data_IF_398872395565
#
_entry.id   IF_398872395565
#
_cell.length_a   1.000
_cell.length_b   1.000
_cell.length_c   1.000
_cell.angle_alpha   90.00
_cell.angle_beta   90.00
_cell.angle_gamma   90.00
#
_symmetry.space_group_name_H-M   'P 1'
#
loop_
_entity.id
_entity.type
_entity.pdbx_description
1 polymer ?
#
# COMPACT_ATOMS: atom_id res chain seq x y z
N UNK A 1 -3.31 -3.67 9.82
CA UNK A 1 -3.82 -3.18 8.82
C UNK A 1 -4.37 -1.58 8.96
N UNK A 2 -4.12 -1.01 7.82
CA UNK A 2 -3.80 0.83 8.36
C UNK A 2 -4.82 1.55 8.69
N UNK A 3 -6.37 0.65 8.12
CA UNK A 3 -7.27 0.92 8.55
C UNK A 3 -7.64 1.19 10.15
N UNK A 4 -7.78 0.30 11.39
CA UNK A 4 -7.54 0.20 12.34
C UNK A 4 -6.77 1.32 13.12
N UNK A 5 -5.71 1.56 12.28
CA UNK A 5 -4.61 2.58 12.70
C UNK A 5 -5.07 3.88 12.52
N UNK A 6 -5.89 4.59 11.29
CA UNK A 6 -6.47 5.54 11.04
C UNK A 6 -7.63 5.63 11.66
N UNK A 7 -8.74 4.42 12.69
CA UNK A 7 -9.44 4.88 13.38
C UNK A 7 -8.89 4.94 14.98
N UNK A 8 -7.91 4.56 14.90
CA UNK A 8 -7.20 4.60 16.42
C UNK A 8 -6.79 5.94 16.86
N UNK A 9 -6.34 6.91 15.59
CA UNK A 9 -6.36 8.03 15.58
C UNK A 9 -7.11 9.21 16.25
N UNK A 10 -8.57 8.74 16.50
CA UNK A 10 -9.51 9.50 17.32
C UNK A 10 -9.01 9.83 18.86
N UNK A 11 -8.24 8.93 19.02
CA UNK A 11 -7.72 8.92 20.59
C UNK A 11 -7.28 9.85 20.96
N UNK A 12 -6.25 10.84 19.77
CA UNK A 12 -5.33 11.93 20.07
C UNK A 12 -6.34 13.13 20.43
N UNK A 13 -5.71 13.96 21.36
CA UNK A 13 -6.42 15.13 22.29
C UNK A 13 -6.82 16.02 21.46
N UNK A 14 -5.58 16.43 20.36
CA UNK A 14 -5.82 17.50 19.70
C UNK A 14 -6.35 17.00 17.98
N UNK A 15 -6.95 17.58 17.47
CA UNK A 15 -7.05 18.08 15.90
C UNK A 15 -5.70 17.49 15.16
N UNK A 16 -4.66 18.80 15.25
CA UNK A 16 -3.44 18.49 14.87
C UNK A 16 -2.50 17.27 14.26
N UNK A 17 -2.71 16.31 16.12
CA UNK A 17 -2.07 15.37 16.58
C UNK A 17 -2.51 13.94 15.64
N UNK A 18 -4.16 14.22 15.55
CA UNK A 18 -5.12 13.14 15.26
C UNK A 18 -4.76 13.42 13.69
N UNK A 19 -4.50 14.91 12.92
CA UNK A 19 -3.98 14.73 11.03
C UNK A 19 -2.86 14.08 11.13
N UNK A 20 -1.71 14.55 12.01
CA UNK A 20 -0.72 14.12 11.50
C UNK A 20 -0.52 12.67 11.55
N UNK A 21 -0.90 11.94 12.62
CA UNK A 21 -1.11 10.53 12.77
C UNK A 21 -1.93 9.71 11.49
N UNK A 22 -2.37 10.15 11.24
CA UNK A 22 -3.54 9.84 10.30
C UNK A 22 -2.88 10.08 8.46
N UNK A 23 -1.81 11.02 8.63
CA UNK A 23 -0.77 11.06 7.25
C UNK A 23 0.35 10.18 7.54
N UNK A 24 0.77 9.99 8.61
CA UNK A 24 1.94 9.23 8.94
C UNK A 24 1.53 7.36 8.40
N UNK A 25 0.12 6.86 8.89
CA UNK A 25 -0.17 5.98 8.68
C UNK A 25 0.25 4.94 7.75
N UNK A 26 -0.44 5.75 5.93
CA UNK A 26 -0.03 4.92 5.40
C UNK A 26 1.30 4.46 4.96
N UNK A 27 2.55 5.18 5.76
CA UNK A 27 3.91 4.01 5.03
C UNK A 27 4.11 3.23 6.42
N UNK A 28 3.44 2.69 7.02
CA UNK A 28 3.87 1.33 8.04
C UNK A 28 3.08 0.55 7.11
N UNK A 29 3.73 -0.57 6.84
CA UNK A 29 3.64 -1.76 6.12
C UNK A 29 2.28 -2.36 7.06
N UNK A 30 1.82 -3.27 5.82
CA UNK A 30 0.38 -4.16 6.60
C UNK A 30 0.91 -5.55 6.13
N UNK A 31 0.03 -6.65 6.47
CA UNK A 31 0.15 -7.76 5.81
C UNK A 31 -0.34 -8.13 4.36
N UNK A 32 -1.08 -7.20 4.32
CA UNK A 32 -1.34 -7.59 2.96
C UNK A 32 0.09 -7.17 1.31
N UNK A 33 0.68 -6.27 2.34
CA UNK A 33 2.24 -5.84 1.50
C UNK A 33 3.39 -6.60 1.81
N UNK A 34 3.20 -8.06 2.80
CA UNK A 34 3.66 -8.40 2.79
C UNK A 34 3.93 -9.88 1.86
N UNK A 35 2.94 -10.20 1.08
CA UNK A 35 2.41 -10.86 0.29
C UNK A 35 3.39 -10.88 -1.09
N UNK A 36 3.15 -9.92 -1.29
CA UNK A 36 4.11 -8.64 -2.48
C UNK A 36 5.55 -8.70 -2.41
N UNK A 37 5.90 -8.81 -0.71
CA UNK A 37 7.35 -8.40 -0.67
C UNK A 37 7.98 -10.01 -0.60
N UNK A 38 7.14 -10.95 -0.38
CA UNK A 38 7.69 -12.36 -0.92
C UNK A 38 7.59 -12.82 -1.98
N UNK A 39 6.70 -12.18 -2.75
CA UNK A 39 6.72 -12.56 -3.97
C UNK A 39 8.05 -12.37 -5.01
N UNK A 40 8.30 -11.02 -4.33
CA UNK A 40 9.54 -10.57 -5.08
C UNK A 40 10.76 -11.03 -4.58
N UNK A 41 10.54 -11.46 -2.79
CA UNK A 41 12.16 -12.07 -2.60
C UNK A 41 12.48 -13.24 -3.18
N UNK A 42 11.39 -13.89 -3.47
CA UNK A 42 11.21 -15.05 -3.82
C UNK A 42 11.88 -15.17 -5.57
N UNK A 43 11.41 -14.62 -6.46
CA UNK A 43 12.17 -13.73 -7.58
C UNK A 43 13.20 -13.37 -7.35
N UNK A 44 13.93 -12.17 -7.00
CA UNK A 44 14.73 -11.84 -7.15
C UNK A 44 16.06 -11.44 -5.95
N UNK A 45 15.63 -12.00 -4.86
CA UNK A 45 16.24 -12.13 -3.88
C UNK A 45 16.37 -13.37 -2.96
N UNK A 46 17.00 -14.60 -3.26
CA UNK A 46 17.14 -15.77 -3.14
C UNK A 46 17.38 -16.12 -1.96
N UNK A 47 18.98 -15.15 -1.63
CA UNK A 47 19.87 -15.28 -0.55
C UNK A 47 19.82 -14.52 0.55
N UNK A 48 18.74 -13.11 0.21
CA UNK A 48 18.91 -11.98 0.94
C UNK A 48 17.38 -11.96 1.25
N UNK A 49 15.94 -12.09 1.00
CA UNK A 49 15.04 -12.02 1.01
C UNK A 49 14.46 -11.31 2.34
N UNK A 50 15.17 -12.19 3.09
CA UNK A 50 14.78 -11.48 4.87
C UNK A 50 15.17 -10.13 5.12
N UNK A 51 16.13 -9.63 4.53
CA UNK A 51 17.04 -8.33 5.20
C UNK A 51 16.10 -7.58 4.15
N UNK A 52 15.96 -7.91 2.60
CA UNK A 52 15.56 -6.78 1.86
C UNK A 52 14.19 -6.54 2.80
N UNK A 53 13.27 -7.41 3.00
CA UNK A 53 12.02 -7.07 3.71
C UNK A 53 12.31 -6.04 4.86
N UNK A 54 13.46 -6.52 5.40
CA UNK A 54 13.79 -5.57 6.88
C UNK A 54 14.07 -4.14 6.53
N UNK A 55 14.59 -4.03 5.36
CA UNK A 55 14.76 -2.84 5.05
C UNK A 55 13.74 -1.96 4.79
N UNK A 56 12.87 -2.86 3.65
CA UNK A 56 11.40 -1.64 3.30
C UNK A 56 10.73 -1.50 4.61
N UNK A 57 10.77 -2.26 5.86
CA UNK A 57 9.97 -1.99 7.11
C UNK A 57 10.59 -0.82 7.65
N UNK A 58 11.92 -1.00 7.77
CA UNK A 58 12.74 0.23 8.33
C UNK A 58 12.96 1.88 7.75
N UNK A 59 12.60 1.17 6.02
CA UNK A 59 12.53 2.28 5.48
C UNK A 59 11.06 2.96 5.40
N UNK A 60 9.64 2.10 5.52
CA UNK A 60 8.43 2.54 5.69
C UNK A 60 8.51 3.35 7.29
N UNK A 61 9.73 2.58 8.38
CA UNK A 61 8.94 3.88 9.65
C UNK A 61 10.29 5.33 9.33
N UNK A 62 11.01 5.03 9.36
CA UNK A 62 11.61 6.37 8.29
C UNK A 62 10.59 7.52 7.57
N UNK A 63 10.45 7.25 6.47
CA UNK A 63 9.60 7.94 5.73
C UNK A 63 8.08 8.53 6.41
N UNK A 64 7.51 7.46 7.83
CA UNK A 64 6.74 8.12 8.00
C UNK A 64 7.03 9.14 9.43
N UNK A 65 8.11 8.80 10.01
CA UNK A 65 8.71 10.21 10.45
C UNK A 65 9.20 11.08 10.05
N UNK A 66 9.66 10.92 8.82
CA UNK A 66 10.35 12.13 8.24
C UNK A 66 8.74 12.85 7.63
N UNK A 67 7.62 11.87 7.51
CA UNK A 67 6.39 12.85 6.96
C UNK A 67 6.34 13.57 8.24
N UNK A 68 5.72 12.96 9.21
CA UNK A 68 5.49 13.56 10.64
C UNK A 68 6.40 14.78 10.67
N UNK A 69 7.86 15.00 10.61
CA UNK A 69 8.40 15.79 11.38
C UNK A 69 7.88 16.98 10.23
N UNK A 70 8.15 16.61 8.56
CA UNK A 70 7.70 17.62 7.86
C UNK A 70 6.82 18.56 7.44
N UNK A 71 5.36 17.65 8.19
CA UNK A 71 3.94 18.29 8.06
C UNK A 71 4.17 19.13 9.54
N UNK A 72 4.59 18.16 10.84
CA UNK A 72 4.88 19.46 11.91
C UNK A 72 5.55 20.68 11.65
N UNK A 73 6.80 20.71 10.61
CA UNK A 73 7.33 21.99 10.79
C UNK A 73 6.86 22.84 9.80
N UNK A 74 5.96 22.51 8.63
CA UNK A 74 5.26 22.93 7.52
C UNK A 74 3.63 23.71 7.94
N UNK A 75 2.91 22.47 7.93
CA UNK A 75 1.63 22.94 8.27
C UNK A 75 1.22 23.20 9.86
N UNK A 76 1.61 22.48 10.67
CA UNK A 76 1.36 22.58 12.30
C UNK A 76 1.70 23.03 13.42
N UNK A 77 2.26 24.29 13.91
CA UNK A 77 2.76 24.86 14.47
C UNK A 77 2.58 24.38 15.82
N UNK A 78 3.48 23.62 16.83
CA UNK A 78 3.64 23.08 17.91
C UNK A 78 3.22 23.69 19.06
N UNK A 79 1.85 23.39 19.54
CA UNK A 79 1.24 23.62 20.56
C UNK A 79 1.73 22.71 21.63
N UNK A 80 2.24 22.96 22.72
CA UNK A 80 2.75 22.29 23.89
C UNK A 80 1.39 22.39 24.82
N UNK A 81 0.72 21.64 24.49
CA UNK A 81 -0.72 21.05 25.24
C UNK A 81 -0.17 20.47 26.57
N UNK A 82 0.14 20.57 27.66
CA UNK A 82 0.48 19.96 28.40
C UNK A 82 -1.15 18.76 29.10
N UNK A 83 -0.28 17.31 28.73
CA UNK A 83 -0.90 16.52 29.12
C UNK A 83 -0.90 16.27 30.39
N UNK A 84 -2.21 16.19 30.81
CA UNK A 84 -2.56 16.07 32.08
C UNK A 84 -4.35 15.43 32.02
N UNK A 85 -3.16 13.70 32.47
CA UNK A 85 -4.38 12.74 32.34
C UNK A 85 -4.90 12.64 33.62
N UNK A 86 -5.89 12.98 34.28
CA UNK A 86 -6.71 12.27 35.78
C UNK A 86 -6.89 10.34 35.57
N UNK A 87 -5.98 9.61 36.47
CA UNK A 87 -5.98 8.67 36.07
C UNK A 87 -7.35 8.00 36.58
N UNK A 88 -8.17 7.35 35.31
CA UNK A 88 -9.48 6.69 35.97
C UNK A 88 -9.30 5.63 36.87
N UNK A 89 -10.23 5.43 37.66
CA UNK A 89 -10.06 4.47 38.68
C UNK A 89 -10.18 2.83 38.23
N UNK A 90 -9.39 1.82 38.03
CA UNK A 90 -8.62 0.96 37.87
C UNK A 90 -9.99 -0.22 37.50
N UNK A 91 -10.78 -0.28 36.51
CA UNK A 91 -11.65 -1.16 36.61
C UNK A 91 -11.58 -2.09 36.01
N UNK A 92 -11.42 -3.80 36.36
CA UNK A 92 -11.24 -5.03 36.16
C UNK A 92 -11.82 -5.39 34.77
N UNK A 93 -11.65 -5.14 33.46
CA UNK A 93 -12.69 -5.35 32.67
C UNK A 93 -13.59 -6.87 32.60
N UNK A 94 -15.05 -6.59 32.44
CA UNK A 94 -15.84 -7.54 32.07
C UNK A 94 -15.88 -8.50 30.61
N UNK A 95 -14.94 -9.82 30.87
CA UNK A 95 -15.02 -10.78 29.45
C UNK A 95 -16.21 -10.32 28.52
N UNK A 96 -17.72 -10.52 29.37
CA UNK A 96 -18.62 -9.99 28.40
C UNK A 96 -18.81 -9.18 27.74
N UNK A 97 -18.26 -7.82 28.22
CA UNK A 97 -17.89 -6.25 27.81
C UNK A 97 -17.38 -6.63 27.16
N UNK A 98 -15.97 -7.04 26.96
CA UNK A 98 -14.98 -6.77 26.25
C UNK A 98 -15.04 -8.12 24.57
N UNK A 99 -16.25 -8.97 24.75
CA UNK A 99 -16.38 -9.30 23.78
C UNK A 99 -17.47 -8.73 23.09
N UNK A 100 -18.63 -8.40 23.54
CA UNK A 100 -19.77 -7.45 23.16
C UNK A 100 -19.01 -6.27 22.68
N UNK A 101 -18.53 -5.60 22.81
CA UNK A 101 -17.83 -4.13 22.35
C UNK A 101 -16.73 -4.81 20.61
N UNK A 102 -16.15 -6.04 21.05
CA UNK A 102 -15.19 -6.64 20.24
C UNK A 102 -16.52 -6.66 19.10
N UNK A 103 -17.44 -7.51 19.36
CA UNK A 103 -18.03 -8.37 18.64
C UNK A 103 -18.76 -7.03 17.29
N UNK A 104 -19.22 -6.11 18.37
CA UNK A 104 -19.72 -4.77 17.30
C UNK A 104 -18.86 -3.94 16.74
N UNK A 105 -17.59 -3.88 17.14
CA UNK A 105 -16.45 -3.53 16.04
C UNK A 105 -15.63 -3.99 15.06
N UNK A 106 -16.05 -5.56 15.21
CA UNK A 106 -15.36 -6.05 14.35
C UNK A 106 -16.55 -6.13 12.86
N UNK A 107 -18.04 -6.75 13.77
CA UNK A 107 -19.37 -6.47 12.74
C UNK A 107 -19.30 -5.53 11.92
N UNK A 108 -19.24 -4.47 12.80
CA UNK A 108 -19.37 -2.89 11.69
C UNK A 108 -18.23 -2.76 11.06
N UNK A 109 -17.21 -3.41 10.97
CA UNK A 109 -15.64 -3.08 10.08
C UNK A 109 -16.11 -4.07 8.89
N UNK A 110 -16.38 -5.30 9.60
CA UNK A 110 -16.48 -6.48 8.50
C UNK A 110 -18.26 -5.82 7.30
N UNK A 111 -18.68 -5.61 7.56
CA UNK A 111 -20.00 -5.07 6.76
C UNK A 111 -19.43 -3.78 6.13
N UNK A 112 -18.58 -2.90 6.21
CA UNK A 112 -18.11 -1.45 5.97
C UNK A 112 -17.28 -2.32 4.95
N UNK A 113 -16.05 -2.40 5.36
CA UNK A 113 -14.84 -3.18 4.74
C UNK A 113 -15.40 -4.00 3.18
N UNK A 114 -15.93 -5.48 3.89
CA UNK A 114 -16.39 -6.16 2.75
C UNK A 114 -17.25 -5.58 2.00
N UNK A 115 -18.44 -4.53 2.20
CA UNK A 115 -19.37 -4.20 1.06
C UNK A 115 -18.55 -3.10 0.21
N UNK A 116 -17.40 -2.16 0.59
CA UNK A 116 -16.63 -1.43 -0.25
C UNK A 116 -15.48 -2.51 -1.16
N UNK A 117 -15.16 -3.68 -0.81
CA UNK A 117 -14.15 -4.73 -1.05
C UNK A 117 -14.91 -5.13 -2.20
N UNK A 118 -15.89 -5.83 -1.84
CA UNK A 118 -16.94 -6.42 -3.06
C UNK A 118 -17.35 -5.72 -4.38
N UNK A 119 -17.49 -4.79 -3.98
CA UNK A 119 -18.12 -3.49 -4.86
C UNK A 119 -17.39 -3.58 -6.27
N UNK A 120 -15.96 -2.90 -5.17
CA UNK A 120 -14.41 -2.73 -5.73
C UNK A 120 -14.06 -4.24 -6.82
N UNK A 121 -13.98 -5.30 -5.82
CA UNK A 121 -13.51 -6.47 -6.94
C UNK A 121 -14.09 -6.59 -7.86
N UNK A 122 -16.27 -6.33 -8.09
CA UNK A 122 -16.81 -6.47 -9.15
C UNK A 122 -16.50 -5.82 -9.93
N UNK A 123 -15.54 -4.35 -9.94
CA UNK A 123 -15.83 -3.29 -11.06
C UNK A 123 -14.39 -3.66 -11.59
N UNK A 124 -13.26 -4.61 -10.60
CA UNK A 124 -12.54 -4.46 -11.54
C UNK A 124 -12.04 -5.74 -12.09
N UNK A 125 -12.94 -7.11 -11.71
CA UNK A 125 -13.27 -7.89 -12.76
C UNK A 125 -14.18 -7.52 -13.65
N UNK A 126 -15.00 -7.18 -14.13
CA UNK A 126 -15.31 -6.29 -15.20
C UNK A 126 -14.58 -5.47 -15.95
N UNK A 127 -13.79 -4.48 -15.51
CA UNK A 127 -12.66 -4.09 -16.23
C UNK A 127 -11.24 -4.94 -16.88
N UNK A 128 -11.34 -6.20 -16.05
CA UNK A 128 -10.85 -6.99 -16.87
C UNK A 128 -11.23 -8.12 -17.62
N UNK A 129 -12.33 -8.52 -17.77
CA UNK A 129 -12.80 -9.06 -18.74
C UNK A 129 -13.82 -8.72 -19.62
N UNK A 130 -13.72 -7.32 -19.80
CA UNK A 130 -14.48 -6.60 -20.70
C UNK A 130 -12.88 -6.04 -21.58
N UNK A 131 -12.92 -6.57 -22.89
CA UNK A 131 -12.10 -6.30 -24.31
C UNK A 131 -12.00 -4.42 -24.59
N UNK A 132 -11.21 -3.61 -25.17
CA UNK A 132 -11.33 -3.02 -25.72
C UNK A 132 -12.04 -2.69 -27.04
N UNK A 133 -12.43 -4.04 -27.39
CA UNK A 133 -13.30 -3.73 -28.63
C UNK A 133 -14.74 -4.16 -28.27
N UNK A 134 -15.08 -4.61 -27.07
CA UNK A 134 -16.58 -4.42 -26.42
C UNK A 134 -16.41 -6.02 -26.03
N UNK A 135 -15.71 -7.04 -26.06
CA UNK A 135 -16.03 -8.70 -26.28
C UNK A 135 -15.63 -8.92 -24.89
N UNK A 136 -16.24 -9.81 -24.24
CA UNK A 136 -16.09 -10.37 -23.19
C UNK A 136 -15.35 -11.93 -22.65
N UNK A 137 -14.92 -12.36 -21.94
CA UNK A 137 -13.89 -12.96 -21.93
C UNK A 137 -12.50 -13.17 -22.38
N UNK A 138 -11.74 -11.52 -21.59
CA UNK A 138 -10.52 -11.02 -21.71
C UNK A 138 -9.85 -11.19 -20.38
N UNK A 139 -9.87 -11.92 -19.40
CA UNK A 139 -9.99 -12.25 -18.36
C UNK A 139 -8.14 -11.92 -18.30
N UNK A 140 -7.33 -11.35 -17.80
CA UNK A 140 -6.13 -11.33 -17.72
C UNK A 140 -5.49 -11.47 -19.05
N UNK A 141 -5.55 -10.67 -20.16
CA UNK A 141 -5.60 -10.65 -21.42
C UNK A 141 -4.69 -9.97 -22.19
N UNK A 142 -4.24 -9.70 -22.87
CA UNK A 142 -3.47 -8.46 -23.66
C UNK A 142 -4.59 -6.58 -23.87
N UNK A 143 -5.65 -7.58 -24.34
CA UNK A 143 -7.17 -6.71 -25.10
C UNK A 143 -8.14 -5.97 -23.80
N UNK A 144 -7.89 -6.54 -22.72
CA UNK A 144 -8.34 -6.30 -21.41
C UNK A 144 -8.30 -4.82 -21.43
N UNK A 145 -9.44 -3.82 -21.16
CA UNK A 145 -9.95 -2.48 -20.76
C UNK A 145 -8.23 -2.19 -19.97
N UNK A 146 -8.95 -3.18 -19.00
CA UNK A 146 -7.28 -2.74 -17.47
C UNK A 146 -6.17 -2.93 -18.16
N UNK A 147 -5.88 -3.79 -19.22
CA UNK A 147 -4.45 -3.72 -19.87
C UNK A 147 -4.30 -2.93 -20.66
N UNK A 148 -4.79 -2.48 -21.17
CA UNK A 148 -4.78 -0.83 -22.28
C UNK A 148 -4.69 0.59 -21.60
N UNK A 149 -5.58 0.35 -20.48
CA UNK A 149 -5.06 1.54 -19.36
C UNK A 149 -3.44 1.38 -18.91
N UNK A 150 -3.13 -0.05 -18.37
CA UNK A 150 -2.46 -0.13 -18.19
C UNK A 150 -0.81 0.39 -18.44
N UNK A 151 -0.97 -0.20 -20.19
CA UNK A 151 -0.11 0.52 -21.17
C UNK A 151 -0.02 2.02 -21.21
N UNK A 152 -0.66 2.56 -21.20
CA UNK A 152 -1.29 4.18 -21.34
C UNK A 152 0.01 4.69 -19.91
N UNK A 153 -0.41 3.86 -19.05
CA UNK A 153 0.27 4.79 -17.91
C UNK A 153 1.61 4.08 -18.00
N UNK A 154 2.18 2.77 -17.85
CA UNK A 154 3.52 2.34 -17.94
C UNK A 154 4.72 3.45 -18.67
N UNK A 155 4.90 3.71 -19.27
CA UNK A 155 5.75 5.20 -19.71
C UNK A 155 6.22 6.28 -17.96
N UNK A 156 4.96 6.64 -17.85
CA UNK A 156 5.08 7.19 -16.58
C UNK A 156 5.99 6.56 -15.45
N UNK A 157 6.33 5.52 -15.18
CA UNK A 157 7.34 4.34 -14.30
C UNK A 157 8.23 4.07 -14.91
N UNK A 158 8.68 4.39 -16.06
CA UNK A 158 10.18 4.02 -16.96
C UNK A 158 11.08 4.71 -16.18
N UNK A 159 11.77 5.89 -14.91
CA UNK A 159 12.36 6.09 -14.32
C UNK A 159 12.52 5.20 -12.71
N UNK A 160 11.31 4.65 -12.99
CA UNK A 160 11.34 3.60 -11.75
C UNK A 160 12.14 2.35 -12.15
N UNK A 161 12.62 2.14 -13.69
CA UNK A 161 12.92 1.04 -14.30
C UNK A 161 11.73 -0.24 -14.48
N UNK A 162 10.33 0.41 -14.42
CA UNK A 162 9.66 -0.47 -14.97
C UNK A 162 9.48 -0.05 -16.67
N UNK A 163 10.00 -1.15 -17.35
CA UNK A 163 10.35 -0.98 -18.73
C UNK A 163 8.82 -0.99 -19.63
N UNK A 164 8.44 -0.78 -21.17
CA UNK A 164 7.57 -0.26 -21.45
C UNK A 164 6.58 -1.59 -21.67
N UNK A 165 7.29 -2.93 -22.37
CA UNK A 165 7.12 -4.47 -21.89
C UNK A 165 6.27 -4.68 -20.70
N UNK A 166 6.50 -4.44 -19.60
CA UNK A 166 6.40 -4.58 -18.32
C UNK A 166 5.05 -3.54 -17.70
N UNK A 167 3.91 -4.16 -18.67
CA UNK A 167 2.83 -3.03 -17.99
C UNK A 167 1.90 -3.98 -17.15
N UNK A 168 2.34 -5.32 -16.72
CA UNK A 168 1.76 -6.38 -15.98
C UNK A 168 1.88 -5.82 -14.32
N UNK A 169 3.45 -5.17 -14.67
CA UNK A 169 3.49 -4.70 -12.88
C UNK A 169 2.93 -3.23 -12.78
N UNK A 170 2.11 -2.65 -14.01
CA UNK A 170 1.43 -1.29 -13.62
C UNK A 170 -0.20 -1.69 -13.76
N UNK A 171 -0.42 -3.49 -14.14
CA UNK A 171 -1.66 -3.79 -13.72
C UNK A 171 -1.60 -3.70 -12.06
N UNK A 172 -0.62 -4.24 -11.33
CA UNK A 172 -0.28 -4.85 -9.81
C UNK A 172 -0.14 -3.81 -9.49
N UNK A 173 -0.18 -2.80 -10.03
CA UNK A 173 -0.16 -1.16 -9.04
C UNK A 173 -1.33 -0.55 -8.92
N UNK A 174 -2.25 -0.43 -10.09
CA UNK A 174 -3.66 -0.36 -10.16
C UNK A 174 -4.76 -1.19 -9.44
N UNK A 175 -4.62 -2.59 -9.29
CA UNK A 175 -5.48 -3.48 -8.83
C UNK A 175 -5.20 -3.11 -7.28
N UNK A 176 -3.62 -3.15 -6.99
CA UNK A 176 -3.15 -2.58 -5.86
C UNK A 176 -3.66 -1.74 -4.95
N UNK A 177 -4.06 -0.40 -5.93
CA UNK A 177 -4.89 0.63 -4.64
C UNK A 177 -5.83 0.20 -4.72
N UNK A 178 -6.87 -0.74 -5.05
CA UNK A 178 -8.26 -1.42 -4.70
C UNK A 178 -7.94 -2.35 -4.00
N UNK A 179 -7.19 -3.52 -4.29
CA UNK A 179 -7.07 -4.67 -3.08
C UNK A 179 -5.54 -4.94 -3.14
N UNK A 180 -4.81 -4.76 -1.99
CA UNK A 180 -3.35 -4.86 -2.26
C UNK A 180 -3.23 -6.63 -1.91
N UNK A 181 -4.25 -7.29 -1.56
CA UNK A 181 -3.89 -8.76 -0.95
C UNK A 181 -3.93 -9.50 -2.72
N UNK A 182 -5.25 -8.59 -3.66
CA UNK A 182 -5.57 -8.99 -5.10
C UNK A 182 -4.27 -9.25 -5.76
N UNK A 183 -3.13 -8.40 -5.66
CA UNK A 183 -1.95 -7.87 -6.63
C UNK A 183 -1.54 -9.35 -6.99
N UNK A 184 -0.72 -10.33 -5.83
CA UNK A 184 -0.15 -11.64 -6.16
C UNK A 184 -0.92 -12.45 -7.60
N UNK A 185 -2.00 -12.69 -6.64
CA UNK A 185 -2.57 -13.25 -8.04
C UNK A 185 -2.97 -12.75 -9.12
N UNK A 186 -2.80 -11.10 -9.65
CA UNK A 186 -2.78 -10.83 -10.48
C UNK A 186 -1.90 -10.58 -11.48
N UNK A 187 -0.80 -10.76 -10.43
CA UNK A 187 0.49 -10.98 -11.24
C UNK A 187 0.97 -11.79 -11.60
N UNK A 188 0.92 -13.28 -10.87
CA UNK A 188 0.69 -14.71 -11.54
C UNK A 188 0.17 -14.81 -12.68
N UNK A 189 -1.43 -14.22 -12.88
CA UNK A 189 -2.60 -14.44 -13.97
C UNK A 189 -1.55 -14.20 -14.83
N UNK A 190 -0.90 -12.44 -14.74
CA UNK A 190 -0.53 -12.26 -16.21
C UNK A 190 0.71 -12.33 -16.26
N UNK A 191 1.73 -13.00 -15.56
CA UNK A 191 3.34 -13.33 -15.98
C UNK A 191 3.20 -14.74 -16.46
N UNK A 192 2.05 -15.86 -16.42
CA UNK A 192 1.83 -17.03 -16.31
C UNK A 192 0.60 -17.26 -17.75
N UNK A 193 0.71 -16.67 -18.66
CA UNK A 193 -0.59 -16.74 -19.59
C UNK A 193 -0.93 -18.19 -19.82
N UNK A 194 -0.34 -18.86 -20.13
CA UNK A 194 0.14 -20.65 -20.14
C UNK A 194 -0.96 -21.89 -19.10
N UNK A 195 -0.96 -20.83 -17.68
CA UNK A 195 -1.93 -21.49 -16.73
C UNK A 195 -3.28 -20.83 -17.47
N UNK A 196 -3.74 -20.71 -17.90
CA UNK A 196 -4.80 -20.72 -18.57
C UNK A 196 -5.64 -21.81 -18.49
N UNK A 197 -6.27 -22.64 -17.58
CA UNK A 197 -6.65 -23.80 -17.50
C UNK A 197 -7.88 -23.65 -18.10
N UNK A 198 -8.36 -24.36 -19.05
CA UNK A 198 -9.06 -24.50 -19.73
C UNK A 198 -10.42 -25.70 -19.05
N UNK A 199 -10.28 -25.61 -18.08
CA UNK A 199 -11.11 -26.23 -17.19
C UNK A 199 -12.19 -26.04 -17.07
N UNK A 200 -13.81 -26.48 -17.72
CA UNK A 200 -15.36 -25.99 -17.55
C UNK A 200 -15.49 -25.42 -15.78
N UNK A 201 -15.91 -24.06 -16.22
CA UNK A 201 -15.99 -23.54 -15.10
C UNK A 201 -17.15 -23.89 -14.21
N UNK A 202 -16.58 -24.55 -13.00
CA UNK A 202 -17.43 -25.23 -12.17
C UNK A 202 -17.75 -24.52 -11.07
N UNK A 203 -18.95 -23.64 -11.31
CA UNK A 203 -18.75 -23.20 -9.79
C UNK A 203 -19.10 -23.19 -8.47
N UNK A 204 -20.06 -24.94 -8.41
CA UNK A 204 -20.25 -25.10 -7.26
C UNK A 204 -18.96 -25.73 -6.69
N UNK A 205 -18.12 -26.04 -7.38
CA UNK A 205 -16.75 -26.73 -6.94
C UNK A 205 -15.49 -25.58 -6.43
N UNK A 206 -15.68 -24.65 -7.39
CA UNK A 206 -15.05 -22.92 -6.51
C UNK A 206 -15.46 -22.42 -5.65
N UNK A 207 -16.62 -22.57 -5.08
CA UNK A 207 -17.68 -22.48 -3.86
C UNK A 207 -17.18 -23.50 -2.98
N UNK A 208 -16.55 -24.58 -3.00
CA UNK A 208 -17.05 -25.66 -2.16
C UNK A 208 -15.30 -25.23 -1.81
N UNK A 209 -14.55 -25.35 -2.55
CA UNK A 209 -13.26 -25.13 -2.23
C UNK A 209 -12.82 -23.64 -1.80
N UNK A 210 -13.62 -22.67 -1.65
CA UNK A 210 -13.33 -21.44 -0.85
C UNK A 210 -14.02 -21.63 -0.05
N UNK A 211 -15.23 -22.13 0.45
CA UNK A 211 -15.31 -22.33 1.98
C UNK A 211 -14.62 -23.65 2.48
N UNK A 212 -13.85 -24.53 1.74
CA UNK A 212 -13.30 -25.92 2.44
C UNK A 212 -11.56 -24.73 2.84
N UNK A 213 -11.59 -23.54 2.52
CA UNK A 213 -10.17 -22.94 2.94
C UNK A 213 -10.44 -21.97 4.36
N UNK A 214 -11.47 -22.01 4.70
CA UNK A 214 -11.55 -21.45 6.03
C UNK A 214 -11.44 -22.08 7.24
N UNK A 215 -11.70 -23.70 7.21
CA UNK A 215 -11.44 -24.48 8.52
C UNK A 215 -9.69 -24.72 8.48
N UNK A 216 -8.94 -25.05 7.21
CA UNK A 216 -8.03 -25.01 6.91
C UNK A 216 -6.59 -24.14 7.48
N UNK A 217 -7.28 -22.84 7.20
CA UNK A 217 -6.75 -21.37 7.85
C UNK A 217 -7.40 -21.38 9.71
N UNK A 218 -7.86 -21.80 9.77
CA UNK A 218 -8.44 -21.82 11.49
C UNK A 218 -7.34 -22.99 11.77
N UNK A 219 -7.37 -24.00 11.05
CA UNK A 219 -6.18 -25.25 12.05
C UNK A 219 -4.87 -23.97 12.11
N UNK A 220 -4.49 -23.50 11.04
CA UNK A 220 -2.77 -22.63 11.13
C UNK A 220 -3.26 -21.09 11.71
N UNK A 221 -4.52 -20.92 12.46
CA UNK A 221 -4.27 -19.64 13.13
C UNK A 221 -2.89 -19.95 14.44
N UNK A 222 -2.90 -20.78 14.71
CA UNK A 222 -2.07 -21.21 15.92
C UNK A 222 -0.59 -20.88 15.67
N UNK A 223 -0.04 -21.05 14.31
CA UNK A 223 1.04 -21.01 14.02
C UNK A 223 1.47 -19.67 13.43
N UNK A 224 0.46 -18.66 12.77
CA UNK A 224 0.62 -17.27 12.45
C UNK A 224 0.63 -16.45 14.13
N UNK A 225 -0.11 -17.15 14.59
CA UNK A 225 0.40 -16.54 16.29
C UNK A 225 1.53 -16.41 17.19
N UNK A 226 2.43 -17.69 16.99
CA UNK A 226 3.76 -17.96 16.92
C UNK A 226 4.61 -17.28 15.59
N UNK A 227 4.08 -16.62 14.59
CA UNK A 227 4.75 -15.79 13.93
C UNK A 227 4.10 -14.18 13.34
N UNK A 228 3.99 -13.19 14.15
CA UNK A 228 2.73 -11.98 14.00
C UNK A 228 3.57 -11.40 13.04
N UNK A 229 5.15 -11.81 12.61
CA UNK A 229 5.39 -11.12 11.41
C UNK A 229 5.55 -11.34 10.20
N UNK A 230 4.67 -12.34 10.08
CA UNK A 230 4.84 -13.67 8.62
C UNK A 230 6.52 -13.40 8.43
N UNK A 231 7.54 -13.98 8.86
CA UNK A 231 8.87 -14.08 8.72
C UNK A 231 8.84 -15.27 8.32
N UNK A 232 8.24 -16.41 8.80
CA UNK A 232 8.44 -17.61 8.03
C UNK A 232 7.92 -17.62 6.51
N UNK A 233 6.78 -16.63 6.42
CA UNK A 233 7.08 -16.66 4.71
C UNK A 233 8.03 -15.95 3.94
N UNK A 234 9.01 -16.09 4.50
CA UNK A 234 10.34 -15.21 3.87
C UNK A 234 11.33 -16.03 3.29
N UNK A 235 10.96 -17.95 3.51
CA UNK A 235 12.00 -18.68 3.58
C UNK A 235 12.21 -19.01 1.98
N UNK A 236 12.59 -20.43 1.87
CA UNK A 236 13.01 -21.04 0.68
C UNK A 236 12.08 -21.63 -0.05
N UNK A 237 11.47 -22.08 0.62
CA UNK A 237 10.08 -22.96 -0.90
C UNK A 237 8.75 -21.88 -0.66
N UNK A 238 8.91 -20.95 -1.00
CA UNK A 238 7.75 -19.72 -1.34
C UNK A 238 6.50 -19.62 -2.25
N UNK A 239 7.28 -20.10 -3.61
CA UNK A 239 6.64 -20.49 -4.51
C UNK A 239 4.89 -20.98 -4.28
N UNK A 240 5.51 -22.61 -4.00
CA UNK A 240 4.86 -23.71 -3.60
C UNK A 240 3.81 -23.01 -2.40
N UNK A 241 4.03 -22.37 -1.61
CA UNK A 241 3.22 -22.11 -0.36
C UNK A 241 2.33 -21.02 -0.88
N UNK A 242 3.03 -19.65 -1.95
CA UNK A 242 2.06 -18.86 -2.16
C UNK A 242 1.17 -19.29 -3.46
N UNK A 243 1.01 -20.84 -4.30
CA UNK A 243 0.31 -20.89 -5.48
C UNK A 243 1.03 -20.57 -6.91
N UNK A 244 1.87 -19.37 -7.03
CA UNK A 244 2.49 -19.22 -7.40
C UNK A 244 3.71 -19.85 -9.14
N UNK A 245 2.99 -19.53 -9.99
CA UNK A 245 3.67 -20.59 -10.91
C UNK A 245 5.17 -20.55 -11.19
N UNK A 246 6.05 -21.25 -11.33
CA UNK A 246 7.35 -21.28 -11.34
C UNK A 246 7.60 -19.94 -12.66
N UNK A 247 6.97 -20.13 -13.79
CA UNK A 247 6.51 -19.31 -14.97
C UNK A 247 6.87 -18.23 -14.74
N UNK A 248 6.24 -17.90 -13.82
CA UNK A 248 5.79 -16.12 -13.00
C UNK A 248 7.21 -15.36 -12.69
N UNK A 249 7.92 -16.21 -12.42
CA UNK A 249 9.23 -15.32 -11.30
C UNK A 249 10.81 -15.78 -12.86
N UNK A 250 10.61 -16.32 -13.35
CA UNK A 250 11.07 -15.94 -14.93
C UNK A 250 10.92 -15.10 -15.58
N UNK A 251 9.37 -15.11 -15.73
CA UNK A 251 8.95 -13.77 -16.69
C UNK A 251 9.57 -12.53 -16.00
N UNK A 252 8.85 -12.50 -14.62
CA UNK A 252 9.71 -11.56 -13.81
C UNK A 252 10.89 -10.74 -14.20
N UNK A 253 11.84 -12.29 -13.80
CA UNK A 253 12.84 -11.49 -14.15
C UNK A 253 13.51 -10.68 -15.27
N UNK A 254 12.85 -11.28 -16.37
CA UNK A 254 13.12 -11.08 -17.80
C UNK A 254 12.80 -9.47 -18.04
N UNK A 255 11.41 -9.11 -17.54
CA UNK A 255 10.37 -7.66 -17.86
C UNK A 255 11.34 -7.23 -16.81
N UNK A 256 11.39 -7.30 -15.36
CA UNK A 256 12.09 -6.08 -14.72
C UNK A 256 13.69 -6.36 -15.26
N UNK A 257 14.39 -6.92 -15.58
CA UNK A 257 15.91 -6.93 -16.00
C UNK A 257 17.04 -6.67 -14.91
N UNK A 258 16.14 -6.15 -13.87
CA UNK A 258 17.60 -5.64 -12.98
C UNK A 258 16.91 -5.95 -10.91
N UNK A 259 17.68 -6.06 -10.44
CA UNK A 259 17.28 -6.21 -9.30
C UNK A 259 16.79 -4.89 -8.19
N UNK A 260 17.47 -3.68 -9.08
CA UNK A 260 17.25 -2.62 -8.42
C UNK A 260 16.00 -1.84 -9.10
N UNK A 261 15.35 -2.20 -10.46
CA UNK A 261 14.04 -2.11 -10.75
C UNK A 261 13.11 -2.76 -9.74
N UNK A 262 13.13 -4.29 -9.62
CA UNK A 262 12.25 -4.87 -8.30
C UNK A 262 12.23 -4.03 -7.61
N UNK A 263 13.11 -3.78 -7.02
CA UNK A 263 13.59 -2.73 -5.65
C UNK A 263 12.98 -1.36 -5.50
N UNK A 264 12.96 -0.78 -6.49
CA UNK A 264 12.85 0.52 -6.43
C UNK A 264 11.20 0.01 -6.93
N UNK A 265 10.50 -0.69 -7.67
CA UNK A 265 9.02 -0.73 -7.53
C UNK A 265 8.73 -1.31 -6.01
N UNK A 266 9.29 -2.33 -5.28
CA UNK A 266 8.82 -2.46 -4.19
C UNK A 266 8.75 -1.50 -3.26
N UNK A 267 9.84 -0.21 -3.23
CA UNK A 267 10.24 0.79 -2.54
C UNK A 267 8.42 1.89 -2.93
N UNK A 268 8.14 1.88 -4.29
CA UNK A 268 6.84 2.12 -4.60
C UNK A 268 5.77 1.97 -4.03
N UNK A 269 5.15 0.73 -3.90
CA UNK A 269 4.47 -0.06 -3.43
C UNK A 269 4.61 -0.02 -1.92
N UNK A 270 5.65 0.27 -1.38
CA UNK A 270 5.41 0.42 -0.16
C UNK A 270 4.73 1.53 0.46
N UNK A 271 5.37 2.77 -0.18
CA UNK A 271 5.21 4.24 -0.09
C UNK A 271 3.94 4.86 -0.60
N UNK A 272 3.68 4.20 -1.50
CA UNK A 272 2.44 4.94 -2.46
C UNK A 272 0.49 4.32 -1.80
N UNK A 273 0.01 5.50 -2.60
CA UNK A 273 -1.77 5.30 -2.02
C UNK A 273 -1.73 3.70 -1.02
N UNK A 274 -2.62 4.15 0.12
CA UNK A 274 -2.90 3.17 0.74
C UNK A 274 -4.37 2.51 -0.23
N UNK A 275 -4.99 1.40 0.42
CA UNK A 275 -6.15 0.87 -0.19
C UNK A 275 -7.36 1.86 -0.01
N UNK A 276 -8.09 1.50 -1.11
CA UNK A 276 -9.53 2.35 -0.76
C UNK A 276 -10.03 2.17 0.22
N UNK A 277 -9.92 1.15 1.05
CA UNK A 277 -10.69 0.83 2.08
C UNK A 277 -10.13 1.52 3.56
N UNK A 278 -8.95 2.08 3.28
CA UNK A 278 -8.10 3.13 3.86
C UNK A 278 -8.40 4.31 3.55
N UNK A 279 -8.51 4.69 2.42
CA UNK A 279 -9.14 6.05 2.14
C UNK A 279 -10.44 6.14 2.58
N UNK A 280 -11.38 5.46 2.64
CA UNK A 280 -12.78 5.93 2.69
C UNK A 280 -12.73 5.54 4.84
N UNK A 281 -11.86 5.58 5.53
CA UNK A 281 -11.68 5.61 6.81
C UNK A 281 -10.85 7.20 7.05
N UNK A 282 -10.06 7.30 6.22
CA UNK A 282 -9.50 9.08 6.17
C UNK A 282 -10.39 9.85 5.72
N UNK A 283 -11.08 9.58 5.07
CA UNK A 283 -12.37 10.44 4.45
C UNK A 283 -13.01 10.74 5.69
N UNK A 284 -13.40 9.73 6.27
CA UNK A 284 -14.16 9.54 7.66
C UNK A 284 -13.63 10.25 8.72
N UNK A 285 -12.53 10.10 9.05
CA UNK A 285 -11.51 11.07 10.48
C UNK A 285 -11.89 11.73 10.03
N UNK A 286 -10.81 12.63 9.05
CA UNK A 286 -9.79 13.81 9.00
C UNK A 286 -10.56 14.68 7.49
N UNK A 287 -11.73 14.18 6.84
CA UNK A 287 -12.43 14.39 5.52
C UNK A 287 -11.90 14.31 4.21
N UNK A 288 -12.42 14.82 3.57
CA UNK A 288 -12.27 14.38 1.68
C UNK A 288 -10.91 15.06 1.88
N UNK A 289 -10.26 16.45 1.96
CA UNK A 289 -9.75 17.27 1.75
C UNK A 289 -8.19 17.08 2.09
N UNK A 290 -8.36 16.38 3.75
CA UNK A 290 -7.18 15.94 3.82
C UNK A 290 -6.76 14.24 3.34
N UNK A 291 -7.74 13.61 3.05
CA UNK A 291 -7.67 12.13 2.52
C UNK A 291 -6.52 12.57 1.27
N UNK A 292 -7.35 13.49 0.36
CA UNK A 292 -6.51 13.75 -0.90
C UNK A 292 -5.33 14.42 -0.78
N UNK A 293 -5.01 15.24 0.19
CA UNK A 293 -3.85 15.78 0.47
C UNK A 293 -2.87 14.66 0.38
N UNK A 294 -3.14 13.33 1.94
CA UNK A 294 -2.59 12.48 1.74
C UNK A 294 -2.11 11.56 0.96
N UNK A 295 -2.98 10.97 0.23
CA UNK A 295 -2.90 10.49 -0.67
C UNK A 295 -2.02 11.01 -1.93
N UNK A 296 -2.14 12.23 -2.11
CA UNK A 296 -1.18 12.80 -3.21
C UNK A 296 0.26 13.18 -2.81
N UNK A 297 0.00 13.12 -1.10
CA UNK A 297 1.62 13.49 -0.91
C UNK A 297 2.90 12.01 -0.52
N UNK A 298 1.77 10.91 -0.29
CA UNK A 298 2.22 9.38 -0.01
C UNK A 298 2.86 9.05 -1.61
N UNK A 299 1.70 9.03 -2.12
CA UNK A 299 2.14 8.95 -3.92
C UNK A 299 3.35 9.33 -4.81
N UNK A 300 3.66 11.19 -4.34
CA UNK A 300 4.34 11.75 -4.58
C UNK A 300 5.98 11.22 -3.90
N UNK A 301 5.91 11.17 -2.75
CA UNK A 301 6.89 10.40 -2.20
C UNK A 301 6.86 8.96 -2.64
N UNK A 302 6.58 8.67 -2.79
CA UNK A 302 6.45 7.06 -3.44
C UNK A 302 7.66 6.85 -4.35
N UNK A 303 6.81 7.34 -5.19
CA UNK A 303 7.35 7.71 -6.83
C UNK A 303 8.87 8.62 -6.45
N UNK A 304 9.11 9.69 -6.13
CA UNK A 304 10.26 10.17 -6.34
C UNK A 304 11.21 9.58 -5.35
N UNK A 305 10.86 8.54 -4.22
CA UNK A 305 11.75 8.10 -3.43
C UNK A 305 12.52 6.64 -4.45
N UNK A 306 10.93 6.28 -4.72
CA UNK A 306 11.57 5.13 -5.72
C UNK A 306 12.19 5.13 -7.23
N UNK A 307 12.25 6.54 -7.88
CA UNK A 307 13.37 7.04 -9.03
C UNK A 307 14.14 6.94 -8.37
N UNK A 308 14.35 7.72 -7.26
CA UNK A 308 15.76 7.96 -6.61
C UNK A 308 16.35 6.89 -6.19
N UNK A 309 16.03 5.77 -5.67
CA UNK A 309 16.47 4.19 -5.33
C UNK A 309 16.82 3.97 -6.93
N UNK A 310 16.17 3.94 -7.80
CA UNK A 310 16.77 3.05 -8.85
C UNK A 310 17.81 3.89 -9.99
N UNK A 311 17.39 5.28 -10.04
CA UNK A 311 18.48 5.71 -10.30
C UNK A 311 19.82 6.12 -9.41
N UNK A 312 20.19 5.29 -8.57
CA UNK A 312 21.22 5.24 -7.69
C UNK A 312 21.97 4.06 -8.17
N UNK A 313 21.50 2.86 -8.54
CA UNK A 313 21.72 1.85 -9.23
C UNK A 313 22.25 2.21 -11.05
N UNK A 314 21.50 2.87 -11.31
CA UNK A 314 22.16 3.50 -12.61
C UNK A 314 23.41 4.36 -12.40
N UNK A 315 23.76 4.70 -11.13
CA UNK A 315 25.11 5.53 -11.27
C UNK A 315 25.94 5.09 -12.25
N UNK A 316 26.36 3.61 -12.28
CA UNK A 316 27.59 2.97 -12.91
C UNK A 316 27.51 3.00 -14.39
N UNK A 317 26.40 3.24 -15.02
CA UNK A 317 26.47 2.93 -16.39
C UNK A 317 25.62 4.40 -16.96
N UNK A 318 24.88 5.29 -16.44
CA UNK A 318 24.37 6.36 -17.35
C UNK A 318 24.56 7.34 -15.69
N UNK A 319 25.78 7.91 -15.50
CA UNK A 319 25.67 8.81 -14.54
C UNK A 319 24.91 10.10 -14.94
N UNK A 320 25.32 10.80 -15.76
CA UNK A 320 24.34 12.18 -15.91
C UNK A 320 22.84 11.90 -16.27
N UNK A 321 22.62 11.30 -16.78
CA UNK A 321 20.97 10.77 -16.60
C UNK A 321 20.32 10.70 -14.81
N UNK A 322 20.89 9.31 -14.33
CA UNK A 322 20.57 9.43 -13.05
C UNK A 322 20.73 10.59 -12.47
N UNK A 323 21.27 11.19 -12.04
CA UNK A 323 22.02 12.35 -11.93
C UNK A 323 21.03 13.50 -11.68
N UNK A 324 20.60 13.50 -12.97
CA UNK A 324 19.60 14.93 -13.69
C UNK A 324 18.28 14.20 -12.82
N UNK A 325 17.72 13.10 -13.20
CA UNK A 325 16.36 12.51 -12.14
C UNK A 325 16.62 12.80 -10.48
N UNK A 326 17.67 12.56 -9.74
CA UNK A 326 17.80 12.31 -9.03
C UNK A 326 17.50 13.99 -8.24
N UNK A 327 18.34 15.07 -8.93
CA UNK A 327 18.26 16.51 -8.74
C UNK A 327 16.79 16.57 -9.00
N UNK A 328 16.49 16.57 -10.05
CA UNK A 328 14.44 16.88 -10.10
C UNK A 328 14.04 15.93 -8.91
N UNK A 329 13.77 14.63 -8.96
CA UNK A 329 12.98 14.24 -7.60
C UNK A 329 13.71 15.40 -6.33
N UNK A 330 14.66 15.03 -5.60
CA UNK A 330 15.06 15.84 -4.78
C UNK A 330 14.48 17.70 -5.03
N UNK A 331 14.58 18.34 -5.64
CA UNK A 331 14.10 19.90 -6.15
C UNK A 331 12.48 20.17 -6.21
N UNK A 332 11.71 18.90 -6.69
CA UNK A 332 10.35 18.58 -6.31
C UNK A 332 9.81 18.66 -4.56
N UNK A 333 10.18 17.35 -3.97
CA UNK A 333 10.18 17.61 -2.65
C UNK A 333 10.58 18.64 -1.95
N UNK A 334 11.54 19.44 -2.29
CA UNK A 334 11.82 20.75 -1.43
C UNK A 334 10.98 22.20 -2.14
N UNK A 335 10.30 21.88 -3.36
CA UNK A 335 9.08 22.91 -3.61
C UNK A 335 8.14 22.64 -3.18
N UNK A 336 7.78 21.30 -3.08
CA UNK A 336 6.37 20.68 -2.01
C UNK A 336 6.40 21.14 -0.55
N UNK A 337 7.75 21.36 -0.33
CA UNK A 337 7.61 21.75 1.51
C UNK A 337 8.18 23.16 1.63
N UNK A 338 8.67 24.09 0.20
CA UNK A 338 7.88 25.59 0.11
C UNK A 338 6.79 25.56 0.59
N UNK A 339 5.98 25.10 -0.83
CA UNK A 339 4.62 25.48 -0.52
C UNK A 339 3.84 25.57 0.43
N UNK A 340 4.06 23.76 1.29
CA UNK A 340 3.45 23.95 2.48
C UNK A 340 3.90 24.63 3.66
N UNK A 341 5.03 25.01 3.82
CA UNK A 341 5.88 26.12 4.66
C UNK A 341 5.06 27.87 4.08
N UNK A 342 5.02 28.06 3.13
CA UNK A 342 3.86 29.06 2.39
C UNK A 342 2.43 29.08 2.94
N UNK A 343 2.17 28.21 2.27
CA UNK A 343 0.40 27.98 2.81
C UNK A 343 0.63 27.49 4.90
N UNK A 344 1.13 27.33 5.58
CA UNK A 344 1.19 26.98 6.64
C UNK A 344 1.07 28.48 7.49
N UNK A 345 2.36 29.30 6.85
CA UNK A 345 2.23 30.80 7.23
C UNK A 345 1.49 31.43 7.08
N UNK A 346 0.38 31.45 5.84
CA UNK A 346 -0.64 32.19 5.43
C UNK A 346 -1.51 31.70 6.15
N UNK A 347 -1.64 30.74 6.14
CA UNK A 347 -3.30 29.90 7.40
C UNK A 347 -3.15 30.63 8.84
N UNK A 348 -1.87 30.68 9.54
CA UNK A 348 -1.43 31.67 10.69
C UNK A 348 -1.47 33.16 11.25
N UNK A 349 -1.45 33.88 9.67
CA UNK A 349 -1.55 34.99 9.54
C UNK A 349 -2.96 35.51 9.63
N UNK A 350 -3.67 34.48 8.85
CA UNK A 350 -5.38 34.91 9.03
C UNK A 350 -6.01 34.20 10.55
N UNK A 351 -5.40 33.53 11.19
CA UNK A 351 -6.16 33.55 12.56
C UNK A 351 -5.18 34.65 13.68
N UNK A 352 -6.68 35.71 13.59
CA UNK A 352 -6.71 37.05 14.12
C UNK A 352 -6.22 36.16 15.95
N UNK A 353 -5.04 37.19 16.32
CA UNK A 353 -5.08 37.06 17.81
C UNK A 353 -5.69 37.19 18.64
N UNK A 354 -6.12 36.97 19.18
CA UNK A 354 -7.37 37.12 20.74
C UNK A 354 -6.32 37.73 21.46
N UNK A 355 -6.42 38.91 20.97
CA UNK A 355 -5.33 40.00 22.51
C UNK A 355 -6.59 39.91 23.21
N UNK A 356 -5.83 39.71 24.74
CA UNK A 356 -5.87 39.13 25.97
C UNK A 356 -7.13 40.51 26.20
N UNK A 357 -8.46 40.66 26.30
CA UNK A 357 -9.02 41.64 27.10
C UNK A 357 -9.15 41.71 28.32
N UNK A 358 -7.88 42.23 29.06
CA UNK A 358 -7.79 43.10 30.05
C UNK A 358 -8.88 43.14 30.66
#
# INVERSE_FOLDING_TARGET
CNVPAVMAARTMDTEKDRLLTIAMAPFMSCGARLSVYALFAAAFFTENGALMVFILYVLGIAMAMLTGMALKNTLFKPELTPFVMELPAYHIPTVKGVLLKTWERLRSFVMRAGKTIITVVIILSFLNSIGSDGSFGNENNEKSVLSGIARVVTPAFSPLGVQEDNWPATVGIITGIFAKEAVVGTLDALYSPEAGDDSEFDLLGGLSEAIMTIPDNLAGVADTLLDPLGLSLIGADQGEEQGVHDSTFTTMETLFGSQWAAFSYLVFVLLYTPCVATLGAMARESGIRWMLFVTGWSTGLAYTTAVIVYQLGQLTTQPAIALSWIGGCIAFIALCLWRMRAYGKARDARMIPITSVD
#
